data_IF_488466545346
#
_entry.id   IF_488466545346
#
_cell.length_a   1.000
_cell.length_b   1.000
_cell.length_c   1.000
_cell.angle_alpha   90.00
_cell.angle_beta   90.00
_cell.angle_gamma   90.00
#
_symmetry.space_group_name_H-M   'P 1'
#
loop_
_entity.id
_entity.type
_entity.pdbx_description
1 polymer ?
#
# COMPACT_ATOMS: atom_id res chain seq x y z
N UNK A 1 -27.34 -26.51 14.39
CA UNK A 1 -26.10 -25.95 13.62
C UNK A 1 -26.95 -24.44 13.89
N UNK A 2 -26.01 -23.38 14.63
CA UNK A 2 -26.44 -22.06 14.63
C UNK A 2 -25.82 -20.96 13.31
N UNK A 3 -26.89 -20.96 12.92
CA UNK A 3 -26.38 -19.74 11.55
C UNK A 3 -26.28 -18.96 12.39
N UNK A 4 -25.50 -18.31 13.20
CA UNK A 4 -24.86 -16.91 13.47
C UNK A 4 -25.74 -15.94 12.29
N UNK A 5 -26.42 -15.28 12.37
CA UNK A 5 -26.90 -13.59 11.34
C UNK A 5 -26.35 -12.70 12.39
N UNK A 6 -25.15 -12.45 11.85
CA UNK A 6 -24.22 -11.27 12.07
C UNK A 6 -24.26 -10.56 10.79
N UNK A 7 -25.10 -9.60 10.73
CA UNK A 7 -25.57 -8.48 9.69
C UNK A 7 -24.04 -8.40 8.92
N UNK A 8 -24.55 -9.28 7.78
CA UNK A 8 -23.84 -8.71 6.39
C UNK A 8 -24.46 -7.64 6.14
N UNK A 9 -23.38 -6.72 5.85
CA UNK A 9 -24.10 -5.67 4.75
C UNK A 9 -24.46 -5.68 3.84
N UNK A 10 -25.80 -5.94 3.97
CA UNK A 10 -26.67 -6.45 2.58
C UNK A 10 -27.15 -6.68 1.43
N UNK A 11 -26.37 -4.85 1.27
CA UNK A 11 -26.37 -4.27 0.27
C UNK A 11 -24.62 -4.50 -0.45
N UNK A 12 -23.87 -5.13 0.37
CA UNK A 12 -22.12 -5.69 -0.10
C UNK A 12 -22.33 -6.91 -0.47
N UNK A 13 -23.18 -7.66 0.37
CA UNK A 13 -23.75 -9.07 0.02
C UNK A 13 -24.21 -9.46 -0.90
N UNK A 14 -25.45 -8.43 -1.65
CA UNK A 14 -26.52 -8.50 -2.74
C UNK A 14 -25.40 -8.51 -3.90
N UNK A 15 -24.10 -7.41 -3.86
CA UNK A 15 -23.50 -7.24 -4.87
C UNK A 15 -22.60 -8.33 -4.87
N UNK A 16 -22.13 -9.29 -3.79
CA UNK A 16 -21.25 -9.99 -4.31
C UNK A 16 -22.36 -11.30 -4.58
N UNK A 17 -23.05 -11.62 -3.96
CA UNK A 17 -24.38 -12.66 -4.57
C UNK A 17 -24.54 -12.81 -5.85
N UNK A 18 -24.31 -11.62 -6.49
CA UNK A 18 -24.67 -11.55 -8.21
C UNK A 18 -23.27 -11.85 -9.45
N UNK A 19 -22.34 -12.55 -8.12
CA UNK A 19 -20.86 -13.10 -8.86
C UNK A 19 -21.64 -14.70 -9.88
N UNK A 20 -21.55 -14.93 -10.48
CA UNK A 20 -22.01 -16.07 -10.64
C UNK A 20 -20.68 -17.31 -9.96
N UNK A 21 -19.52 -17.03 -10.09
CA UNK A 21 -18.49 -17.54 -9.98
C UNK A 21 -17.75 -17.44 -8.34
N UNK A 22 -18.80 -16.77 -7.55
CA UNK A 22 -19.05 -16.42 -5.85
C UNK A 22 -19.67 -17.56 -5.32
N UNK A 23 -18.46 -18.32 -4.22
CA UNK A 23 -19.96 -18.95 -2.99
C UNK A 23 -20.42 -18.42 -1.74
N UNK A 24 -20.55 -18.65 -0.94
CA UNK A 24 -21.28 -18.27 0.26
C UNK A 24 -20.37 -17.87 1.18
N UNK A 25 -19.36 -19.09 0.58
CA UNK A 25 -18.15 -19.05 1.47
C UNK A 25 -17.17 -17.82 1.82
N UNK A 26 -17.40 -17.75 0.10
CA UNK A 26 -16.00 -16.37 -0.51
C UNK A 26 -16.84 -14.84 0.13
N UNK A 27 -18.29 -14.80 -0.26
CA UNK A 27 -18.86 -13.71 0.25
C UNK A 27 -18.54 -13.53 1.60
N UNK A 28 -18.91 -14.49 2.87
CA UNK A 28 -18.27 -14.39 4.32
C UNK A 28 -16.72 -13.88 4.52
N UNK A 29 -16.00 -14.58 3.83
CA UNK A 29 -14.66 -14.37 3.97
C UNK A 29 -14.04 -12.84 3.26
N UNK A 30 -15.04 -12.34 2.51
CA UNK A 30 -14.36 -11.11 1.95
C UNK A 30 -14.95 -10.07 2.55
N UNK A 31 -15.92 -10.36 3.42
CA UNK A 31 -17.06 -9.16 4.21
C UNK A 31 -15.52 -9.17 5.67
N UNK A 32 -15.21 -10.30 5.99
CA UNK A 32 -14.12 -10.67 7.08
C UNK A 32 -13.21 -9.39 6.46
N UNK A 33 -12.66 -9.82 5.27
CA UNK A 33 -11.31 -8.96 4.75
C UNK A 33 -11.97 -7.26 4.57
N UNK A 34 -12.98 -6.88 3.66
CA UNK A 34 -13.51 -5.66 3.66
C UNK A 34 -13.52 -4.94 5.62
N UNK A 35 -14.08 -5.80 6.41
CA UNK A 35 -14.20 -5.23 7.79
C UNK A 35 -12.91 -5.49 8.43
N UNK A 36 -11.12 -6.12 7.71
CA UNK A 36 -10.09 -6.05 8.12
C UNK A 36 -10.25 -7.25 9.57
N UNK A 37 -11.01 -7.88 9.67
CA UNK A 37 -11.26 -9.35 10.20
C UNK A 37 -10.04 -10.13 9.98
N UNK A 38 -9.43 -10.78 11.11
CA UNK A 38 -8.02 -11.97 10.54
C UNK A 38 -8.71 -12.96 10.04
N UNK A 39 -8.39 -13.70 9.21
CA UNK A 39 -8.62 -14.54 8.27
C UNK A 39 -7.32 -16.01 8.40
N UNK A 40 -7.73 -16.42 8.35
CA UNK A 40 -6.41 -17.82 8.53
C UNK A 40 -5.77 -17.87 7.05
N UNK A 41 -4.20 -18.47 7.01
CA UNK A 41 -3.69 -18.65 5.96
C UNK A 41 -3.97 -19.54 4.50
N UNK A 42 -4.51 -20.38 5.69
CA UNK A 42 -5.99 -21.14 4.81
C UNK A 42 -6.99 -20.93 3.59
N UNK A 43 -7.47 -19.93 4.54
CA UNK A 43 -8.38 -18.84 3.81
C UNK A 43 -7.91 -18.02 2.93
N UNK A 44 -7.04 -17.26 3.61
CA UNK A 44 -5.89 -16.36 2.33
C UNK A 44 -5.61 -16.92 1.58
N UNK A 45 -5.20 -18.25 1.10
CA UNK A 45 -4.58 -18.82 -0.02
C UNK A 45 -6.00 -19.08 -0.59
N UNK A 46 -6.72 -19.71 -0.28
CA UNK A 46 -8.40 -20.19 -1.25
C UNK A 46 -8.36 -18.78 -2.06
N UNK A 47 -8.81 -17.32 -0.99
CA UNK A 47 -8.92 -16.44 -1.92
C UNK A 47 -8.08 -15.91 -3.31
N UNK A 48 -6.68 -15.70 -2.32
CA UNK A 48 -5.81 -15.60 -3.37
C UNK A 48 -6.07 -16.34 -4.83
N UNK A 49 -6.21 -18.05 -4.81
CA UNK A 49 -5.70 -18.59 -5.86
C UNK A 49 -7.23 -17.97 -7.07
N UNK A 50 -8.26 -17.58 -6.43
CA UNK A 50 -9.46 -17.44 -7.05
C UNK A 50 -9.49 -15.73 -7.46
N UNK A 51 -8.36 -15.16 -7.02
CA UNK A 51 -7.66 -13.82 -7.32
C UNK A 51 -8.57 -12.44 -6.74
N UNK A 52 -9.41 -13.15 -5.55
CA UNK A 52 -10.50 -11.64 -5.18
C UNK A 52 -9.78 -11.40 -3.91
N UNK A 53 -8.64 -11.38 -3.39
CA UNK A 53 -7.95 -10.49 -2.77
C UNK A 53 -6.48 -10.15 -3.32
N UNK A 54 -6.10 -9.13 -2.67
CA UNK A 54 -4.73 -8.69 -2.98
C UNK A 54 -4.22 -8.40 -1.80
N UNK A 55 -2.78 -7.79 -1.47
CA UNK A 55 -2.23 -7.44 -0.20
C UNK A 55 -1.23 -8.47 0.05
N UNK A 56 -0.30 -8.19 1.35
CA UNK A 56 0.42 -9.00 2.21
C UNK A 56 0.20 -8.96 3.60
N UNK A 57 -0.21 -10.37 3.83
CA UNK A 57 -0.59 -10.44 5.40
C UNK A 57 0.04 -9.33 6.21
N UNK A 58 -0.22 -8.85 7.29
CA UNK A 58 -1.56 -9.17 7.81
C UNK A 58 -3.03 -8.38 6.73
N UNK A 59 -2.47 -7.13 5.87
CA UNK A 59 -3.28 -6.71 5.28
C UNK A 59 -3.43 -6.77 4.11
N UNK A 60 -5.06 -8.05 4.09
CA UNK A 60 -5.24 -8.03 2.56
C UNK A 60 -6.73 -7.34 2.38
N UNK A 61 -6.62 -6.81 1.50
CA UNK A 61 -7.82 -6.07 0.62
C UNK A 61 -8.13 -6.61 -0.87
N UNK A 62 -9.48 -6.23 -0.83
CA UNK A 62 -10.16 -7.04 -2.04
C UNK A 62 -9.34 -7.21 -3.47
N UNK A 63 -9.44 -7.58 -4.98
CA UNK A 63 -8.56 -7.38 -5.52
C UNK A 63 -9.65 -6.20 -6.67
N UNK A 64 -8.82 -5.59 -7.64
CA UNK A 64 -9.08 -4.44 -8.06
C UNK A 64 -10.56 -5.17 -9.02
N UNK A 65 -10.85 -5.78 -9.12
CA UNK A 65 -12.08 -6.25 -10.22
C UNK A 65 -13.00 -6.50 -8.98
N UNK A 66 -13.45 -6.33 -7.89
CA UNK A 66 -14.06 -7.05 -7.15
C UNK A 66 -14.59 -5.10 -6.61
N UNK A 67 -13.38 -4.31 -6.46
CA UNK A 67 -13.42 -3.34 -5.60
C UNK A 67 -14.39 -2.64 -7.02
N UNK A 68 -14.06 -2.70 -8.35
CA UNK A 68 -14.71 -1.86 -9.50
C UNK A 68 -15.94 -2.69 -9.63
N UNK A 69 -16.27 -4.01 -9.30
CA UNK A 69 -17.84 -4.46 -9.02
C UNK A 69 -18.80 -3.87 -8.08
N UNK A 70 -17.89 -3.65 -6.81
CA UNK A 70 -18.40 -3.22 -5.96
C UNK A 70 -18.90 -1.61 -5.54
N UNK A 71 -18.54 -0.60 -6.64
CA UNK A 71 -18.20 0.97 -6.34
C UNK A 71 -16.83 1.33 -5.42
N UNK A 72 -15.85 0.85 -4.71
CA UNK A 72 -14.92 0.86 -3.84
C UNK A 72 -13.37 1.21 -4.32
N UNK A 73 -13.45 1.19 -5.61
CA UNK A 73 -12.29 1.75 -5.94
C UNK A 73 -11.23 2.74 -5.43
N UNK A 74 -12.40 3.23 -4.87
CA UNK A 74 -11.39 4.49 -4.19
C UNK A 74 -10.62 3.97 -3.00
N UNK A 75 -11.37 3.32 -1.99
CA UNK A 75 -11.26 2.52 -1.30
C UNK A 75 -9.84 1.26 -1.54
N UNK A 76 -9.77 0.65 -2.60
CA UNK A 76 -8.74 -0.15 -3.22
C UNK A 76 -7.67 0.84 -3.01
N UNK A 77 -7.67 1.52 -3.92
CA UNK A 77 -6.69 2.74 -3.90
C UNK A 77 -5.97 2.88 -2.74
N UNK A 78 -6.92 3.37 -1.88
CA UNK A 78 -6.52 3.65 -0.41
C UNK A 78 -5.22 2.83 -0.10
N UNK A 79 -6.04 1.78 0.57
CA UNK A 79 -5.88 0.43 1.24
C UNK A 79 -4.14 -0.13 -0.28
N UNK A 80 -4.10 -0.27 -0.81
CA UNK A 80 -3.42 -0.74 -1.87
C UNK A 80 -1.99 0.54 -1.59
N UNK A 81 -2.38 1.66 -2.03
CA UNK A 81 -1.31 2.62 -1.79
C UNK A 81 -0.91 2.97 -2.91
N UNK A 82 -0.08 3.48 -3.03
CA UNK A 82 0.23 4.86 -4.70
C UNK A 82 2.04 3.66 -4.96
N UNK A 83 1.59 4.06 -5.88
CA UNK A 83 3.56 2.84 -6.61
C UNK A 83 4.61 3.58 -6.10
N UNK A 84 5.35 2.18 -6.32
CA UNK A 84 7.10 2.70 -5.82
C UNK A 84 7.47 3.99 -6.24
N UNK A 85 7.26 4.52 -7.63
CA UNK A 85 7.72 5.14 -8.32
C UNK A 85 7.03 6.51 -7.90
N UNK A 86 5.97 7.50 -7.65
CA UNK A 86 5.22 8.05 -6.79
C UNK A 86 5.86 8.58 -5.31
N UNK A 87 6.35 7.21 -5.04
CA UNK A 87 7.09 8.30 -3.57
C UNK A 87 8.39 8.34 -3.58
N UNK A 88 8.91 8.11 -4.72
CA UNK A 88 10.33 8.05 -5.26
C UNK A 88 10.34 9.36 -5.87
N UNK A 89 9.66 9.70 -6.36
CA UNK A 89 9.45 11.27 -7.59
C UNK A 89 9.15 12.39 -6.35
N UNK A 90 8.52 11.67 -4.95
CA UNK A 90 8.48 12.76 -3.78
C UNK A 90 9.24 12.73 -3.29
N UNK A 91 10.24 12.00 -3.16
CA UNK A 91 11.64 12.51 -2.52
C UNK A 91 12.13 13.14 -3.24
N UNK A 92 12.88 12.76 -4.44
CA UNK A 92 13.78 13.72 -5.29
C UNK A 92 13.09 15.06 -5.66
N UNK A 93 11.65 15.43 -5.46
CA UNK A 93 11.54 16.73 -5.69
C UNK A 93 11.77 17.45 -4.55
N UNK A 94 11.47 17.06 -3.03
CA UNK A 94 11.84 17.42 -1.67
C UNK A 94 13.39 17.17 -1.92
N UNK A 95 14.35 16.75 -2.37
CA UNK A 95 15.63 17.38 -2.37
C UNK A 95 16.23 18.00 -3.40
N UNK A 96 15.73 17.91 -4.52
CA UNK A 96 15.81 18.82 -5.64
C UNK A 96 15.72 20.36 -4.63
N UNK A 97 14.94 20.87 -3.68
CA UNK A 97 14.46 22.07 -3.05
C UNK A 97 15.92 22.29 -2.31
N UNK A 98 16.81 21.29 -1.94
CA UNK A 98 17.87 21.13 -1.04
C UNK A 98 17.79 20.13 -0.36
N UNK A 99 19.30 20.02 0.61
CA UNK A 99 19.18 19.02 1.73
C UNK A 99 18.19 18.80 2.48
N UNK A 100 18.23 17.84 3.11
CA UNK A 100 17.35 17.52 4.38
C UNK A 100 17.90 16.49 4.98
N UNK A 101 17.30 16.81 6.39
CA UNK A 101 17.08 15.42 7.27
C UNK A 101 16.31 13.90 6.79
N UNK A 102 16.72 12.98 7.21
CA UNK A 102 16.23 11.75 6.91
C UNK A 102 14.62 12.04 8.05
N UNK A 103 14.56 12.78 8.77
CA UNK A 103 13.46 12.69 10.01
C UNK A 103 12.26 13.62 8.81
N UNK A 104 12.55 14.52 7.96
CA UNK A 104 11.44 15.42 7.12
C UNK A 104 11.43 14.54 6.17
N UNK A 105 12.16 13.57 5.45
CA UNK A 105 11.60 12.63 3.97
C UNK A 105 10.55 11.78 4.81
N UNK A 106 11.01 11.30 6.22
CA UNK A 106 9.88 10.48 6.86
C UNK A 106 8.48 10.75 6.90
N UNK A 107 8.77 12.22 7.55
CA UNK A 107 7.30 12.59 7.94
C UNK A 107 6.29 13.30 7.18
N UNK A 108 7.06 13.57 5.53
CA UNK A 108 6.67 13.60 4.05
C UNK A 108 5.91 12.36 3.68
N UNK A 109 6.77 11.14 3.34
CA UNK A 109 6.23 9.91 3.27
C UNK A 109 5.39 9.25 4.09
N UNK A 110 5.26 9.21 5.40
CA UNK A 110 4.51 8.83 6.27
C UNK A 110 2.76 8.99 6.08
N UNK A 111 2.85 10.19 5.68
CA UNK A 111 1.21 11.10 5.49
C UNK A 111 0.83 10.69 4.39
N UNK A 112 1.35 9.74 3.10
CA UNK A 112 1.36 9.39 2.37
C UNK A 112 0.97 7.57 2.07
N UNK A 113 1.27 7.26 3.37
CA UNK A 113 1.10 5.82 2.86
C UNK A 113 -0.30 5.60 3.93
N UNK A 114 -0.53 4.46 2.98
CA UNK A 114 -1.94 3.76 3.56
C UNK A 114 -2.19 3.53 4.75
N UNK A 115 -3.19 3.31 4.92
CA UNK A 115 -3.75 3.68 6.80
C UNK A 115 -3.63 2.12 7.16
N UNK A 116 -3.89 1.43 6.39
CA UNK A 116 -3.85 -0.23 6.85
C UNK A 116 -2.57 -0.49 7.27
N UNK A 117 -1.48 0.22 6.81
CA UNK A 117 -0.32 -0.29 7.40
C UNK A 117 0.01 0.43 8.79
N UNK A 118 0.34 -0.57 9.70
CA UNK A 118 0.87 -0.20 10.99
C UNK A 118 2.33 0.81 10.99
N UNK A 119 2.26 1.35 12.11
CA UNK A 119 3.43 2.33 12.19
C UNK A 119 4.81 1.82 11.61
N UNK A 120 5.26 0.31 12.15
CA UNK A 120 6.00 -0.45 11.89
C UNK A 120 6.52 -0.52 10.46
N UNK A 121 5.10 -1.17 9.69
CA UNK A 121 5.34 -1.04 8.06
C UNK A 121 5.61 -0.08 7.46
N UNK A 122 5.23 1.28 8.12
CA UNK A 122 4.73 2.55 7.55
C UNK A 122 6.64 2.88 7.58
N UNK A 123 7.28 2.50 8.80
CA UNK A 123 8.31 3.29 8.71
C UNK A 123 9.66 2.42 8.66
N UNK A 124 9.21 0.95 8.21
CA UNK A 124 9.65 -0.22 7.13
C UNK A 124 10.12 0.19 6.14
N UNK A 125 8.58 0.24 5.34
CA UNK A 125 8.50 0.70 3.92
C UNK A 125 9.34 2.30 3.21
N UNK A 126 9.11 3.30 4.30
CA UNK A 126 10.18 4.24 3.97
C UNK A 126 11.69 3.94 4.27
N UNK A 127 12.55 3.34 5.30
CA UNK A 127 13.51 2.56 5.02
C UNK A 127 13.91 2.07 4.18
N UNK A 128 13.59 1.08 3.38
CA UNK A 128 13.50 0.00 2.16
C UNK A 128 13.62 1.13 0.97
N UNK A 129 13.04 1.98 0.87
CA UNK A 129 12.53 2.93 -0.19
C UNK A 129 14.04 3.85 0.16
N UNK A 130 14.58 4.85 0.95
CA UNK A 130 15.69 5.32 1.04
C UNK A 130 16.91 4.34 0.62
N UNK A 131 16.79 3.31 1.62
CA UNK A 131 18.38 2.39 1.15
C UNK A 131 18.32 1.77 -0.36
N UNK A 132 17.19 1.49 -0.91
CA UNK A 132 16.80 1.40 -2.77
C UNK A 132 17.37 2.75 -3.51
N UNK A 133 16.63 3.98 -3.12
CA UNK A 133 17.28 4.78 -4.08
C UNK A 133 19.10 5.44 -4.15
N UNK A 134 19.35 4.90 -2.29
CA UNK A 134 20.72 5.18 -1.99
C UNK A 134 21.37 4.26 -2.74
N UNK A 135 20.98 2.97 -3.01
CA UNK A 135 21.70 1.54 -3.85
C UNK A 135 21.67 2.06 -5.33
N UNK A 136 20.66 3.08 -5.88
CA UNK A 136 20.63 3.33 -7.14
C UNK A 136 21.28 4.32 -7.38
N UNK A 137 22.30 5.00 -6.38
CA UNK A 137 22.91 6.70 -6.52
C UNK A 137 21.96 7.58 -7.09
N UNK A 138 20.83 7.59 -6.80
CA UNK A 138 19.52 8.34 -6.62
C UNK A 138 19.94 9.50 -5.50
N UNK A 139 20.17 9.03 -4.70
CA UNK A 139 20.41 9.85 -3.58
C UNK A 139 21.58 9.79 -2.99
N UNK A 140 22.67 10.62 -1.55
CA UNK A 140 22.65 9.85 -0.54
C UNK A 140 22.97 10.35 0.35
N UNK A 141 23.27 9.62 1.83
CA UNK A 141 23.64 9.93 3.18
C UNK A 141 24.66 10.74 3.38
N UNK A 142 25.14 11.88 3.93
CA UNK A 142 26.08 12.67 4.80
C UNK A 142 26.40 12.23 6.05
N UNK A 143 27.44 11.88 6.47
CA UNK A 143 27.68 11.72 7.69
C UNK A 143 26.74 10.66 8.65
N UNK A 144 26.83 10.91 9.75
CA UNK A 144 26.49 9.88 10.56
C UNK A 144 25.05 8.79 10.36
N UNK A 145 24.44 7.84 10.73
CA UNK A 145 23.55 6.65 10.48
C UNK A 145 22.65 7.34 11.37
N UNK A 146 21.02 7.51 11.08
CA UNK A 146 20.31 8.11 12.16
C UNK A 146 19.14 9.19 11.36
N UNK A 147 18.58 9.22 12.82
CA UNK A 147 17.27 9.97 11.84
C UNK A 147 17.25 11.54 11.63
N UNK A 148 18.76 11.98 12.11
CA UNK A 148 19.62 12.95 11.83
C UNK A 148 20.45 13.48 10.65
N UNK A 149 20.61 11.63 10.25
CA UNK A 149 21.35 11.88 8.83
C UNK A 149 20.78 12.44 7.70
N UNK A 150 21.85 13.69 6.94
CA UNK A 150 21.54 14.76 6.38
C UNK A 150 20.84 14.05 4.41
N UNK A 151 20.33 13.92 4.00
CA UNK A 151 20.30 13.79 2.75
C UNK A 151 20.08 14.48 1.34
N UNK A 152 20.53 14.13 0.59
CA UNK A 152 21.14 14.76 -0.45
C UNK A 152 21.00 14.06 -2.17
N UNK A 153 20.77 14.79 -3.03
CA UNK A 153 20.11 14.40 -4.03
C UNK A 153 21.49 14.26 -5.14
N UNK A 154 21.84 13.14 -5.78
CA UNK A 154 22.57 12.69 -6.65
C UNK A 154 22.53 13.50 -7.78
N UNK A 155 23.61 13.57 -9.22
CA UNK A 155 23.25 13.79 -10.46
C UNK A 155 22.07 12.62 -11.57
N UNK A 156 22.15 11.33 -11.13
CA UNK A 156 21.73 10.71 -11.66
C UNK A 156 20.05 10.49 -10.75
N UNK A 157 19.45 10.93 -9.86
CA UNK A 157 18.56 11.38 -8.83
C UNK A 157 18.04 12.53 -9.95
N UNK A 158 18.68 13.09 -10.35
CA UNK A 158 18.71 14.71 -11.24
C UNK A 158 18.18 14.52 -12.10
N UNK A 159 18.95 13.24 -13.08
CA UNK A 159 18.46 13.04 -14.30
C UNK A 159 17.33 12.45 -13.98
N UNK A 160 17.10 11.33 -13.29
CA UNK A 160 15.72 10.76 -12.89
C UNK A 160 14.48 11.64 -12.80
N UNK A 161 14.25 12.43 -12.24
CA UNK A 161 13.29 14.09 -12.07
C UNK A 161 13.49 14.54 -12.91
N UNK A 162 13.80 15.05 -13.57
CA UNK A 162 13.55 15.29 -15.12
C UNK A 162 13.20 14.50 -16.21
N UNK A 163 13.28 13.32 -16.17
CA UNK A 163 12.66 11.98 -17.49
C UNK A 163 11.73 11.93 -16.69
N UNK A 164 11.09 12.08 -15.52
CA UNK A 164 9.83 11.66 -15.18
C UNK A 164 9.42 13.11 -14.50
N UNK A 165 9.50 14.05 -15.35
CA UNK A 165 8.84 15.59 -15.28
C UNK A 165 8.05 16.10 -16.72
N UNK A 166 9.25 14.90 -17.71
CA UNK A 166 8.44 15.18 -19.18
C UNK A 166 7.27 14.39 -19.46
N UNK A 167 6.57 13.32 -18.29
CA UNK A 167 5.83 12.45 -19.44
C UNK A 167 4.59 12.39 -18.55
#
# INVERSE_FOLDING_TARGET
MRITGRILDERYTQVLMQQPDLSLMDVFLLDKVQKRQPISTAETKALRVRKLIEGRAPNHHISAKLADALGEQARYLLDKGLGKNFYRTLVLKRLHMGDCERAELERLLLSKLPDVLSADQKRNKVKNLLAEMSRQALITADGKRGPGAVWRLLPTGLDKLASDGEA
#
